data_IF_381039199086
#
_entry.id   IF_381039199086
#
_cell.length_a   1.000
_cell.length_b   1.000
_cell.length_c   1.000
_cell.angle_alpha   90.00
_cell.angle_beta   90.00
_cell.angle_gamma   90.00
#
_symmetry.space_group_name_H-M   'P 1'
#
loop_
_entity.id
_entity.type
_entity.pdbx_description
1 polymer ?
#
# COMPACT_ATOMS: atom_id res chain seq x y z
N UNK A 1 -24.22 22.84 10.63
CA UNK A 1 -23.22 22.89 9.44
C UNK A 1 -22.48 22.50 9.58
N UNK A 2 -21.15 21.23 10.09
CA UNK A 2 -19.48 21.33 10.12
C UNK A 2 -19.07 20.04 9.79
N UNK A 3 -18.17 20.02 9.12
CA UNK A 3 -17.42 18.89 8.65
C UNK A 3 -17.20 18.15 9.60
N UNK A 4 -17.49 16.52 9.78
CA UNK A 4 -17.08 15.26 10.84
C UNK A 4 -16.55 14.58 10.06
N UNK A 5 -15.57 14.74 9.37
CA UNK A 5 -14.74 13.43 8.43
C UNK A 5 -13.42 13.81 7.99
N UNK A 6 -12.54 14.11 9.16
CA UNK A 6 -11.12 14.05 8.95
C UNK A 6 -10.33 13.45 10.00
N UNK A 7 -11.15 12.56 10.86
CA UNK A 7 -10.63 12.38 12.31
C UNK A 7 -9.61 10.98 12.56
N UNK A 8 -10.42 9.71 11.22
CA UNK A 8 -9.81 8.98 11.33
C UNK A 8 -9.01 8.17 11.31
N UNK A 9 -8.00 8.67 10.61
CA UNK A 9 -6.52 8.52 9.97
C UNK A 9 -5.24 8.84 11.12
N UNK A 10 -5.84 9.73 12.26
CA UNK A 10 -4.13 9.69 13.16
C UNK A 10 -4.52 8.59 14.24
N UNK A 11 -5.24 7.55 14.20
CA UNK A 11 -5.25 6.89 15.48
C UNK A 11 -4.55 5.57 15.37
N UNK A 12 -4.32 4.90 14.31
CA UNK A 12 -3.57 3.76 13.79
C UNK A 12 -2.02 3.70 13.61
N UNK A 13 -1.56 4.52 14.19
CA UNK A 13 0.28 5.00 13.98
C UNK A 13 0.57 5.38 15.71
N UNK A 14 0.00 4.07 17.01
CA UNK A 14 0.54 4.24 17.58
C UNK A 14 0.78 2.57 17.92
N UNK A 15 1.82 2.52 16.83
CA UNK A 15 1.81 0.89 17.30
C UNK A 15 3.36 0.90 18.13
N UNK A 16 3.10 0.51 19.39
CA UNK A 16 4.27 0.62 20.50
C UNK A 16 5.42 0.19 20.33
N UNK A 17 6.11 1.16 20.46
CA UNK A 17 7.89 0.93 20.72
C UNK A 17 8.12 0.18 21.77
N UNK A 18 7.35 -0.31 22.72
CA UNK A 18 7.28 -1.01 24.36
C UNK A 18 8.24 -2.25 23.67
N UNK A 19 7.99 -3.37 23.09
CA UNK A 19 8.02 -4.79 22.91
C UNK A 19 9.65 -4.66 22.63
N UNK A 20 10.01 -4.06 22.02
CA UNK A 20 11.75 -3.50 21.35
C UNK A 20 12.53 -3.62 22.75
N UNK A 21 12.21 -2.93 24.09
CA UNK A 21 13.15 -2.69 24.97
C UNK A 21 13.32 -4.05 26.07
N UNK A 22 12.19 -4.44 26.19
CA UNK A 22 11.53 -5.85 27.05
C UNK A 22 12.84 -7.00 26.82
N UNK A 23 13.17 -7.25 25.27
CA UNK A 23 13.31 -8.16 24.96
C UNK A 23 15.13 -7.89 25.15
N UNK A 24 15.36 -6.45 24.86
CA UNK A 24 16.77 -6.05 25.23
C UNK A 24 17.34 -6.41 26.48
N UNK A 25 16.62 -5.86 27.70
CA UNK A 25 16.76 -5.89 28.87
C UNK A 25 17.32 -7.52 29.32
N UNK A 26 16.66 -8.64 28.84
CA UNK A 26 17.01 -9.54 29.20
C UNK A 26 17.94 -9.76 28.53
N UNK A 27 18.43 -9.49 27.56
CA UNK A 27 19.80 -10.18 26.85
C UNK A 27 20.66 -9.41 27.35
N UNK A 28 20.45 -8.36 27.88
CA UNK A 28 21.49 -7.70 28.76
C UNK A 28 21.50 -8.13 30.06
N UNK A 29 20.66 -8.26 31.23
CA UNK A 29 21.10 -9.12 31.99
C UNK A 29 21.76 -10.27 32.04
N UNK A 30 21.16 -11.00 31.06
CA UNK A 30 21.81 -12.58 30.57
C UNK A 30 23.70 -11.96 30.60
N UNK A 31 23.96 -11.22 29.48
CA UNK A 31 25.61 -10.01 29.19
C UNK A 31 26.00 -9.78 30.83
N UNK A 32 25.42 -9.51 31.23
CA UNK A 32 26.12 -8.80 32.50
C UNK A 32 26.31 -9.90 33.73
N UNK A 33 25.29 -11.04 33.36
CA UNK A 33 25.57 -12.67 34.71
C UNK A 33 26.45 -13.38 33.98
N UNK A 34 26.80 -13.30 32.58
CA UNK A 34 28.38 -14.00 31.99
C UNK A 34 29.38 -13.18 32.50
N UNK A 35 29.35 -11.95 32.38
CA UNK A 35 30.56 -11.56 32.77
C UNK A 35 30.81 -11.07 34.48
N UNK A 36 29.24 -11.45 34.90
CA UNK A 36 29.92 -11.29 36.73
C UNK A 36 30.31 -12.53 37.19
N UNK A 37 30.08 -13.89 36.28
CA UNK A 37 30.62 -15.06 36.97
C UNK A 37 31.85 -15.06 36.34
N UNK A 38 32.39 -14.68 34.80
CA UNK A 38 33.08 -14.40 34.21
C UNK A 38 34.74 -13.81 35.45
N UNK A 39 33.93 -12.78 35.55
CA UNK A 39 34.68 -11.85 37.14
C UNK A 39 35.24 -12.47 38.16
N UNK A 40 33.84 -13.27 38.60
CA UNK A 40 34.23 -14.23 39.91
C UNK A 40 34.51 -15.10 39.59
N UNK A 41 34.71 -15.82 38.93
CA UNK A 41 35.97 -16.99 38.70
C UNK A 41 37.18 -16.75 38.42
N UNK A 42 37.66 -15.45 37.78
CA UNK A 42 38.79 -14.90 37.77
C UNK A 42 38.92 -14.38 38.85
N UNK A 43 38.14 -13.33 39.88
CA UNK A 43 38.85 -12.72 41.09
C UNK A 43 38.89 -13.86 41.90
N UNK A 44 37.96 -15.09 42.22
CA UNK A 44 38.70 -16.20 43.17
C UNK A 44 39.77 -16.93 42.82
N UNK A 45 40.98 -16.44 43.12
CA UNK A 45 42.20 -17.09 43.03
C UNK A 45 41.65 -18.29 43.91
N UNK A 46 40.98 -19.47 42.80
CA UNK A 46 41.15 -20.92 43.68
C UNK A 46 42.85 -21.38 43.59
N UNK A 47 43.12 -20.98 44.33
CA UNK A 47 44.61 -21.35 44.74
C UNK A 47 44.94 -22.69 44.90
N UNK A 48 43.55 -23.41 46.24
CA UNK A 48 43.26 -24.68 46.84
C UNK A 48 42.05 -24.75 46.88
N UNK A 49 40.75 -25.91 46.75
CA UNK A 49 40.16 -26.51 47.61
C UNK A 49 40.20 -27.55 48.44
N UNK A 50 40.45 -27.54 50.00
CA UNK A 50 41.09 -28.08 50.89
C UNK A 50 39.85 -29.01 51.13
N UNK A 51 39.72 -30.48 50.35
CA UNK A 51 38.84 -31.44 50.74
C UNK A 51 40.19 -32.39 51.90
N UNK A 52 39.44 -32.46 53.22
CA UNK A 52 39.89 -32.97 54.11
C UNK A 52 40.95 -33.88 54.24
N UNK A 53 41.42 -34.57 53.13
CA UNK A 53 42.68 -35.32 52.76
C UNK A 53 43.23 -35.01 51.28
N UNK A 54 42.77 -34.22 50.46
CA UNK A 54 43.30 -34.25 49.17
C UNK A 54 43.26 -32.79 48.46
N UNK A 55 44.38 -31.97 48.03
CA UNK A 55 44.54 -30.92 47.63
C UNK A 55 44.63 -31.49 45.73
N UNK A 56 43.77 -31.20 45.22
CA UNK A 56 43.66 -31.18 43.85
C UNK A 56 44.14 -29.09 43.35
N UNK A 57 44.99 -29.27 42.54
CA UNK A 57 45.43 -28.02 42.14
C UNK A 57 44.60 -27.96 40.61
N UNK A 58 43.44 -26.96 41.03
CA UNK A 58 42.69 -27.40 39.42
C UNK A 58 43.70 -25.96 38.73
N UNK A 59 43.92 -26.22 37.62
CA UNK A 59 44.31 -25.26 36.95
C UNK A 59 44.12 -24.38 36.37
N UNK A 60 44.01 -22.90 36.93
CA UNK A 60 43.67 -21.45 36.38
C UNK A 60 42.94 -21.62 35.01
N UNK A 61 43.69 -22.23 33.96
CA UNK A 61 43.50 -21.94 32.80
C UNK A 61 41.55 -23.05 32.98
N UNK A 62 41.41 -23.67 33.45
CA UNK A 62 40.05 -24.41 33.67
C UNK A 62 38.77 -23.48 33.82
N UNK A 63 39.10 -22.31 34.27
CA UNK A 63 37.52 -21.50 34.63
C UNK A 63 37.70 -20.83 33.22
N UNK A 64 39.06 -20.07 32.85
CA UNK A 64 39.28 -19.85 31.37
C UNK A 64 38.48 -20.37 30.16
N UNK A 65 38.62 -21.83 30.05
CA UNK A 65 38.30 -22.57 29.25
C UNK A 65 36.37 -22.92 29.81
N UNK A 66 35.81 -22.86 30.60
CA UNK A 66 34.75 -22.94 31.14
C UNK A 66 33.91 -21.80 30.51
N UNK A 67 34.81 -20.79 30.54
CA UNK A 67 33.91 -19.52 30.41
C UNK A 67 33.72 -18.94 28.99
N UNK A 68 34.79 -19.60 28.28
CA UNK A 68 34.93 -19.79 26.97
C UNK A 68 33.82 -20.33 25.98
N UNK A 69 33.46 -21.60 26.67
CA UNK A 69 32.06 -22.55 26.37
C UNK A 69 30.91 -21.63 26.59
N UNK A 70 30.97 -21.57 28.05
CA UNK A 70 29.13 -20.79 28.00
C UNK A 70 28.92 -19.90 27.03
N UNK A 71 30.01 -18.58 27.06
CA UNK A 71 30.17 -17.26 26.07
C UNK A 71 29.90 -17.96 25.17
N UNK A 72 30.70 -19.17 24.22
CA UNK A 72 30.19 -19.71 22.97
C UNK A 72 28.82 -19.89 22.95
N UNK A 73 27.95 -20.70 23.97
CA UNK A 73 27.00 -21.30 24.40
C UNK A 73 25.62 -19.83 23.90
N UNK A 74 26.07 -18.80 24.68
CA UNK A 74 25.64 -17.77 24.88
C UNK A 74 25.27 -16.85 23.42
N UNK A 75 26.43 -16.67 22.55
CA UNK A 75 26.50 -16.17 21.71
C UNK A 75 26.16 -17.23 20.71
N UNK A 76 25.83 -18.68 20.57
CA UNK A 76 25.03 -19.20 19.46
C UNK A 76 23.81 -19.50 19.46
N UNK A 77 23.16 -19.84 21.12
CA UNK A 77 21.87 -19.06 21.12
C UNK A 77 20.91 -17.73 20.60
N UNK A 78 21.90 -16.41 20.87
CA UNK A 78 21.57 -14.86 20.50
C UNK A 78 21.31 -15.01 18.69
N UNK A 79 22.33 -16.07 18.00
CA UNK A 79 22.32 -15.72 16.36
C UNK A 79 21.54 -17.16 16.04
N UNK A 80 21.03 -18.15 16.65
CA UNK A 80 19.95 -19.26 16.21
C UNK A 80 18.84 -18.30 17.12
N UNK A 81 18.37 -17.71 17.70
CA UNK A 81 16.90 -16.47 17.94
C UNK A 81 17.11 -15.86 16.75
N UNK A 82 18.16 -14.71 16.52
CA UNK A 82 18.16 -14.16 15.44
C UNK A 82 17.40 -14.48 14.03
N UNK A 83 17.57 -15.62 13.59
CA UNK A 83 17.39 -16.39 12.30
C UNK A 83 15.69 -16.72 12.35
N UNK A 84 15.97 -17.46 13.28
CA UNK A 84 14.01 -17.73 13.58
C UNK A 84 13.13 -16.66 13.16
N UNK A 85 13.69 -15.39 14.10
CA UNK A 85 12.98 -14.21 14.18
C UNK A 85 13.36 -13.27 12.65
N UNK A 86 14.00 -13.51 11.78
CA UNK A 86 14.38 -12.85 10.59
C UNK A 86 13.18 -13.32 9.47
N UNK A 87 13.48 -15.02 9.37
CA UNK A 87 12.58 -16.05 8.75
C UNK A 87 10.52 -15.82 9.19
N UNK A 88 10.39 -15.31 10.39
CA UNK A 88 8.96 -14.77 10.63
C UNK A 88 8.66 -13.43 10.01
N UNK A 89 9.77 -12.45 9.74
CA UNK A 89 9.28 -10.96 9.19
C UNK A 89 9.30 -10.96 7.86
N UNK A 90 10.42 -12.46 7.41
CA UNK A 90 10.62 -12.65 5.63
C UNK A 90 9.19 -12.56 5.33
N UNK A 91 8.69 -13.78 6.06
CA UNK A 91 7.02 -14.22 5.71
C UNK A 91 6.14 -13.53 6.16
N UNK A 92 6.42 -12.42 6.98
CA UNK A 92 5.17 -11.50 6.78
C UNK A 92 5.30 -10.19 5.73
N UNK A 93 6.39 -9.97 5.34
CA UNK A 93 6.70 -9.30 4.26
C UNK A 93 6.08 -9.77 3.13
N UNK A 94 6.61 -10.86 2.84
CA UNK A 94 5.98 -11.47 1.92
C UNK A 94 4.70 -11.74 1.33
N UNK A 95 3.63 -11.79 2.66
CA UNK A 95 2.55 -11.89 2.64
C UNK A 95 1.78 -10.32 2.59
N UNK A 96 2.16 -9.71 2.75
CA UNK A 96 2.23 -8.06 2.67
C UNK A 96 2.15 -7.66 0.90
N UNK A 97 3.31 -8.07 0.38
CA UNK A 97 3.86 -7.51 -0.40
C UNK A 97 2.48 -8.24 -1.82
N UNK A 98 2.28 -9.67 -1.40
CA UNK A 98 1.14 -10.44 -2.22
C UNK A 98 -0.57 -9.66 -2.64
N UNK A 99 -0.92 -9.08 -1.41
CA UNK A 99 -1.90 -8.86 -0.75
C UNK A 99 -2.16 -7.06 -1.97
N UNK A 100 -0.52 -6.30 -1.40
CA UNK A 100 -0.45 -5.06 -1.86
C UNK A 100 -0.69 -5.37 -3.61
N UNK A 101 -0.05 -6.55 -3.82
CA UNK A 101 -0.21 -6.37 -5.79
C UNK A 101 -1.10 -7.07 -5.91
N UNK A 102 -2.01 -7.67 -4.82
CA UNK A 102 -3.85 -8.36 -5.59
C UNK A 102 -4.62 -6.96 -5.69
N UNK A 103 -4.09 -6.29 -4.70
CA UNK A 103 -4.93 -4.71 -4.10
C UNK A 103 -4.94 -3.96 -5.83
N UNK A 104 -3.25 -3.91 -5.91
CA UNK A 104 -2.94 -2.82 -6.98
C UNK A 104 -3.59 -2.78 -8.39
N UNK A 105 -3.69 -4.83 -8.60
CA UNK A 105 -4.46 -5.47 -9.72
C UNK A 105 -6.10 -4.72 -9.51
N UNK A 106 -6.80 -5.33 -8.72
CA UNK A 106 -7.93 -4.95 -8.71
C UNK A 106 -8.23 -3.48 -8.77
N UNK A 107 -7.65 -2.19 -8.40
CA UNK A 107 -8.25 -1.15 -8.60
C UNK A 107 -7.42 -0.58 -9.63
N UNK A 108 -6.44 -1.57 -10.76
CA UNK A 108 -6.32 -1.16 -12.28
C UNK A 108 -7.46 -1.49 -12.80
N UNK A 109 -7.88 -2.28 -12.55
CA UNK A 109 -9.07 -3.34 -13.67
C UNK A 109 -10.17 -2.31 -13.40
N UNK A 110 -10.47 -1.77 -11.81
CA UNK A 110 -11.68 -0.50 -11.17
C UNK A 110 -11.27 0.30 -12.28
N UNK A 111 -10.30 1.00 -12.46
CA UNK A 111 -9.88 2.03 -13.36
C UNK A 111 -10.00 1.90 -14.82
N UNK A 112 -9.84 1.02 -15.34
CA UNK A 112 -10.17 0.14 -16.67
C UNK A 112 -11.63 0.02 -16.74
N UNK A 113 -12.26 0.01 -16.43
CA UNK A 113 -13.85 -0.51 -16.09
C UNK A 113 -14.34 1.28 -15.84
N UNK A 114 -13.91 1.76 -15.31
CA UNK A 114 -14.40 2.94 -15.22
C UNK A 114 -14.03 3.94 -15.98
N UNK A 115 -13.10 3.74 -16.99
CA UNK A 115 -12.76 4.28 -18.22
C UNK A 115 -13.42 4.09 -19.45
N UNK A 116 -13.56 2.95 -19.56
CA UNK A 116 -14.67 2.48 -20.69
C UNK A 116 -15.84 2.70 -20.61
N UNK A 117 -16.66 2.81 -19.28
CA UNK A 117 -18.07 3.29 -18.87
C UNK A 117 -17.51 4.48 -19.24
N UNK A 118 -16.89 5.46 -18.93
CA UNK A 118 -16.82 6.93 -19.38
C UNK A 118 -17.02 7.53 -20.51
N UNK A 119 -15.89 6.35 -21.56
CA UNK A 119 -15.97 6.33 -22.87
C UNK A 119 -17.30 6.22 -23.96
N UNK A 120 -17.47 5.02 -23.26
CA UNK A 120 -19.30 4.60 -23.70
C UNK A 120 -20.40 5.74 -23.39
N UNK A 121 -19.95 6.34 -22.12
CA UNK A 121 -21.49 7.28 -21.69
C UNK A 121 -20.85 8.42 -22.19
N UNK A 122 -19.81 9.27 -23.04
CA UNK A 122 -19.24 10.19 -23.71
C UNK A 122 -20.44 9.66 -25.23
N UNK A 123 -19.85 8.73 -25.57
CA UNK A 123 -20.42 8.45 -27.10
C UNK A 123 -22.25 8.42 -26.87
N UNK A 124 -22.63 7.90 -25.99
CA UNK A 124 -24.13 8.18 -26.26
C UNK A 124 -24.32 9.35 -25.85
N UNK A 125 -23.59 10.05 -25.11
CA UNK A 125 -24.50 11.87 -25.05
C UNK A 125 -24.25 12.40 -26.59
N UNK A 126 -22.87 11.68 -27.49
CA UNK A 126 -22.59 12.80 -28.43
C UNK A 126 -23.20 12.38 -29.30
N UNK A 127 -24.21 10.84 -29.53
CA UNK A 127 -24.90 10.17 -30.49
C UNK A 127 -26.56 11.50 -30.21
N UNK A 128 -26.54 11.39 -28.95
CA UNK A 128 -27.96 11.98 -28.05
C UNK A 128 -28.16 13.06 -28.69
N UNK A 129 -26.98 14.08 -28.62
CA UNK A 129 -26.83 15.54 -29.39
C UNK A 129 -26.86 15.60 -30.80
N UNK A 130 -25.94 14.62 -31.44
CA UNK A 130 -26.61 14.63 -32.89
C UNK A 130 -28.02 13.92 -33.22
N UNK A 131 -28.17 13.09 -32.92
CA UNK A 131 -30.06 13.44 -32.57
C UNK A 131 -30.73 14.32 -32.57
N UNK A 132 -30.59 15.02 -31.38
CA UNK A 132 -31.15 16.31 -30.95
C UNK A 132 -31.06 17.28 -31.53
N UNK A 133 -29.85 17.55 -32.47
CA UNK A 133 -29.57 18.54 -33.31
C UNK A 133 -30.32 18.41 -34.80
N UNK A 134 -29.92 17.36 -35.06
CA UNK A 134 -30.72 16.74 -36.21
C UNK A 134 -32.65 17.13 -36.56
N UNK A 135 -32.67 16.77 -35.21
CA UNK A 135 -34.22 16.89 -34.91
C UNK A 135 -34.70 18.59 -35.18
N UNK A 136 -34.16 18.97 -34.88
CA UNK A 136 -33.92 20.26 -34.63
C UNK A 136 -34.39 21.02 -35.59
N UNK A 137 -33.32 20.93 -36.65
CA UNK A 137 -32.87 21.06 -37.64
C UNK A 137 -34.28 20.66 -38.81
N UNK A 138 -34.44 19.52 -38.61
CA UNK A 138 -35.90 18.91 -39.69
C UNK A 138 -37.13 19.81 -38.97
N UNK A 139 -37.25 19.56 -37.78
CA UNK A 139 -38.34 20.57 -37.46
C UNK A 139 -38.60 22.15 -37.51
N UNK A 140 -37.11 23.00 -37.89
CA UNK A 140 -37.09 23.83 -38.58
C UNK A 140 -37.44 23.86 -39.88
N UNK A 141 -37.00 23.04 -40.72
CA UNK A 141 -37.22 22.84 -42.08
C UNK A 141 -38.53 22.40 -42.35
N UNK A 142 -39.10 21.92 -41.51
CA UNK A 142 -40.33 21.55 -41.64
C UNK A 142 -41.90 22.69 -41.40
N UNK A 143 -41.07 23.66 -40.14
CA UNK A 143 -41.98 24.75 -40.34
C UNK A 143 -41.74 25.70 -41.57
N UNK A 144 -40.52 26.10 -41.63
CA UNK A 144 -40.40 27.04 -43.35
C UNK A 144 -40.94 26.75 -44.39
N UNK A 145 -41.12 25.57 -44.07
CA UNK A 145 -41.79 25.00 -45.75
C UNK A 145 -42.93 24.85 -45.62
N UNK A 146 -43.80 25.29 -44.43
CA UNK A 146 -45.15 24.99 -44.08
C UNK A 146 -45.50 26.37 -44.36
N UNK A 147 -44.88 27.63 -43.76
CA UNK A 147 -44.74 28.96 -43.87
C UNK A 147 -44.85 29.83 -45.33
N UNK A 148 -43.77 28.58 -46.13
CA UNK A 148 -43.64 29.05 -47.40
C UNK A 148 -44.77 28.47 -48.21
N UNK A 149 -45.73 27.50 -48.02
CA UNK A 149 -46.74 27.09 -48.80
C UNK A 149 -47.99 27.92 -48.36
N UNK A 150 -48.11 28.37 -47.50
CA UNK A 150 -49.17 29.46 -46.84
C UNK A 150 -48.60 30.79 -47.35
N UNK A 151 -47.58 31.60 -47.49
CA UNK A 151 -47.02 32.38 -48.07
C UNK A 151 -45.93 32.70 -48.77
N UNK A 152 -46.00 32.45 -50.13
CA UNK A 152 -44.62 32.34 -50.89
C UNK A 152 -44.18 34.05 -51.39
N UNK A 153 -43.72 34.55 -50.41
CA UNK A 153 -43.58 35.45 -50.00
C UNK A 153 -41.40 35.80 -50.18
N UNK A 154 -40.86 36.78 -50.72
CA UNK A 154 -39.39 36.64 -50.77
C UNK A 154 -38.54 36.08 -49.69
N UNK A 155 -39.59 36.42 -48.02
CA UNK A 155 -38.62 36.26 -47.04
C UNK A 155 -38.85 34.74 -46.68
N UNK A 156 -39.48 34.33 -46.93
CA UNK A 156 -40.01 33.17 -46.41
C UNK A 156 -39.31 32.08 -47.37
N UNK A 157 -39.34 32.56 -48.82
CA UNK A 157 -38.14 31.75 -49.95
C UNK A 157 -36.91 31.38 -49.52
N UNK A 158 -36.04 33.05 -49.00
CA UNK A 158 -34.60 33.37 -48.52
C UNK A 158 -34.60 32.39 -47.04
N UNK A 159 -35.47 32.24 -46.18
CA UNK A 159 -35.64 31.53 -45.01
C UNK A 159 -35.77 29.94 -45.47
N UNK A 160 -36.08 29.48 -46.28
CA UNK A 160 -36.43 28.00 -46.50
C UNK A 160 -34.61 27.98 -47.54
N UNK A 161 -34.97 28.19 -48.40
CA UNK A 161 -33.25 28.78 -49.10
C UNK A 161 -31.66 28.16 -48.45
N UNK A 162 -31.91 29.27 -46.70
CA UNK A 162 -30.81 29.20 -45.57
C UNK A 162 -30.97 27.84 -44.93
N UNK A 163 -31.97 27.48 -44.69
CA UNK A 163 -32.40 26.27 -44.07
C UNK A 163 -31.92 25.04 -45.02
N UNK A 164 -32.38 25.19 -46.21
CA UNK A 164 -31.66 24.02 -47.25
C UNK A 164 -30.43 24.02 -47.10
N UNK A 165 -29.75 25.34 -47.22
CA UNK A 165 -28.16 25.25 -46.99
C UNK A 165 -27.74 24.64 -46.27
N UNK A 166 -28.14 24.63 -44.90
CA UNK A 166 -27.84 24.17 -43.72
C UNK A 166 -28.00 22.41 -43.60
N UNK A 167 -29.11 21.81 -44.03
CA UNK A 167 -29.31 20.79 -44.34
C UNK A 167 -28.00 20.07 -45.36
N UNK A 168 -27.57 20.34 -45.78
CA UNK A 168 -26.50 20.57 -47.26
C UNK A 168 -25.08 19.81 -46.52
N UNK A 169 -24.96 21.18 -45.92
CA UNK A 169 -23.83 21.15 -45.34
C UNK A 169 -23.86 19.85 -44.25
N UNK A 170 -24.87 19.61 -43.42
CA UNK A 170 -25.07 18.55 -42.28
C UNK A 170 -24.80 17.33 -42.89
N UNK A 171 -25.40 17.06 -44.59
CA UNK A 171 -25.07 15.92 -45.07
C UNK A 171 -23.95 15.44 -45.35
N UNK A 172 -23.29 16.38 -45.86
CA UNK A 172 -21.88 15.99 -46.00
C UNK A 172 -20.57 15.57 -45.06
N UNK A 173 -21.29 15.85 -43.66
CA UNK A 173 -20.28 15.94 -42.45
C UNK A 173 -21.01 14.80 -41.41
N UNK A 174 -21.79 13.45 -42.59
CA UNK A 174 -22.30 12.09 -41.69
C UNK A 174 -21.41 11.35 -42.67
#
# INVERSE_FOLDING_TARGET
MLPEDVNHRALLEWDSPREKTMLDFQAFIAIITAILVFVTGVALKYETIHFKNYELPIPQWAGLSFAGVTFTFVVLDQILRGFVRLEEVQRRDEEVQRRDEERNRRDEEARARKADAARAEDERIRATERETRRTRIETRYRTALARFHLDPSQFHRKQLADILALLEEYRDTL
#
